data_IF_514669518448
#
_entry.id   IF_514669518448
#
_cell.length_a   1.000
_cell.length_b   1.000
_cell.length_c   1.000
_cell.angle_alpha   90.00
_cell.angle_beta   90.00
_cell.angle_gamma   90.00
#
_symmetry.space_group_name_H-M   'P 1'
#
loop_
_entity.id
_entity.type
_entity.pdbx_description
1 polymer ?
#
# COMPACT_ATOMS: atom_id res chain seq x y z
N UNK A 1 -5.30 1.86 -19.80
CA UNK A 1 -4.91 2.23 -18.59
C UNK A 1 -5.50 3.94 -18.67
N UNK A 2 -5.43 4.21 -17.54
CA UNK A 2 -5.50 5.24 -17.34
C UNK A 2 -4.72 6.40 -16.12
N UNK A 3 -4.24 7.38 -16.37
CA UNK A 3 -3.40 7.83 -15.59
C UNK A 3 -3.69 9.02 -14.78
N UNK A 4 -3.98 9.88 -13.90
CA UNK A 4 -3.81 11.33 -13.29
C UNK A 4 -3.44 11.51 -12.06
N UNK A 5 -2.11 12.75 -12.05
CA UNK A 5 -2.27 13.56 -11.26
C UNK A 5 -2.65 14.59 -10.77
N UNK A 6 -2.75 15.53 -9.65
CA UNK A 6 -3.27 16.65 -9.04
C UNK A 6 -1.83 16.98 -8.35
N UNK A 7 -1.20 17.85 -8.83
CA UNK A 7 -0.46 18.52 -8.33
C UNK A 7 -0.95 20.19 -7.98
N UNK A 8 -1.12 20.69 -6.76
CA UNK A 8 -0.71 22.25 -6.24
C UNK A 8 0.28 22.84 -7.01
N UNK A 9 -0.14 23.81 -7.74
CA UNK A 9 0.73 25.29 -8.67
C UNK A 9 1.53 25.71 -7.52
N UNK A 10 1.34 26.32 -6.54
CA UNK A 10 1.78 26.98 -5.40
C UNK A 10 3.51 26.35 -4.81
N UNK A 11 2.67 25.43 -4.58
CA UNK A 11 3.65 24.21 -3.20
C UNK A 11 4.04 23.01 -4.22
N UNK A 12 3.94 22.81 -5.40
CA UNK A 12 4.39 21.97 -5.84
C UNK A 12 4.07 20.37 -5.52
N UNK A 13 3.33 20.01 -4.46
CA UNK A 13 2.48 19.00 -3.67
C UNK A 13 1.55 18.33 -4.40
N UNK A 14 1.69 17.14 -4.11
CA UNK A 14 1.15 16.32 -5.24
C UNK A 14 -0.05 15.83 -4.81
N UNK A 15 -1.55 16.59 -4.42
CA UNK A 15 -2.71 16.45 -4.07
C UNK A 15 -3.60 14.91 -4.00
N UNK A 16 -3.72 14.04 -5.17
CA UNK A 16 -4.17 13.23 -5.38
C UNK A 16 -3.73 12.42 -6.65
N UNK A 17 -3.34 10.83 -6.66
CA UNK A 17 -3.20 10.63 -7.80
C UNK A 17 -4.62 9.35 -8.00
N UNK A 18 -4.86 9.43 -9.24
CA UNK A 18 -5.87 8.15 -9.75
C UNK A 18 -5.05 7.37 -10.72
N UNK A 19 -5.20 5.89 -10.76
CA UNK A 19 -5.02 4.73 -11.71
C UNK A 19 -6.19 4.24 -11.78
N UNK A 20 -6.22 3.85 -13.16
CA UNK A 20 -7.52 2.97 -13.60
C UNK A 20 -7.35 1.96 -14.65
N UNK A 21 -6.89 0.78 -14.45
CA UNK A 21 -6.52 -0.32 -14.93
C UNK A 21 -7.81 -1.58 -15.31
N UNK A 22 -7.87 -1.44 -16.79
CA UNK A 22 -8.53 -2.21 -17.33
C UNK A 22 -7.96 -3.86 -17.97
N UNK A 23 -7.85 -4.66 -17.71
CA UNK A 23 -7.58 -6.39 -17.90
C UNK A 23 -8.24 -6.91 -18.27
N UNK A 24 -8.43 -7.44 -19.59
CA UNK A 24 -8.86 -8.20 -20.09
C UNK A 24 -8.26 -9.59 -19.99
N UNK A 25 -8.89 -10.56 -19.31
CA UNK A 25 -8.83 -11.80 -19.20
C UNK A 25 -9.50 -12.79 -20.37
N UNK A 26 -8.60 -13.71 -21.03
CA UNK A 26 -9.58 -14.58 -21.67
C UNK A 26 -9.22 -16.15 -20.96
N UNK A 27 -9.78 -17.15 -20.57
CA UNK A 27 -9.66 -18.34 -20.48
C UNK A 27 -10.93 -19.44 -20.87
N UNK A 28 -10.21 -20.18 -21.70
CA UNK A 28 -11.79 -21.25 -22.16
C UNK A 28 -12.30 -21.04 -23.10
N UNK A 29 -12.01 -19.63 -23.82
CA UNK A 29 -13.13 -18.67 -24.41
C UNK A 29 -14.10 -17.87 -23.46
N UNK A 30 -13.93 -17.86 -22.16
CA UNK A 30 -14.89 -16.91 -21.63
C UNK A 30 -13.86 -15.53 -21.17
N UNK A 31 -14.47 -14.22 -21.75
CA UNK A 31 -14.37 -13.48 -21.57
C UNK A 31 -14.50 -12.57 -19.89
N UNK A 32 -13.19 -12.33 -19.46
CA UNK A 32 -13.41 -11.73 -17.86
C UNK A 32 -12.80 -10.22 -18.06
N UNK A 33 -13.78 -9.15 -18.09
CA UNK A 33 -12.89 -8.26 -17.32
C UNK A 33 -12.65 -7.79 -16.33
N UNK A 34 -11.40 -7.09 -16.08
CA UNK A 34 -10.89 -6.56 -14.53
C UNK A 34 -10.89 -5.20 -14.78
N UNK A 35 -11.68 -4.26 -13.81
CA UNK A 35 -11.26 -3.22 -13.81
C UNK A 35 -10.57 -2.70 -12.85
N UNK A 36 -9.58 -2.40 -12.47
CA UNK A 36 -8.83 -2.55 -10.80
C UNK A 36 -8.08 -0.69 -10.80
N UNK A 37 -9.47 0.06 -9.65
CA UNK A 37 -9.27 1.91 -10.05
C UNK A 37 -8.42 1.92 -7.99
N UNK A 38 -7.56 2.34 -8.29
CA UNK A 38 -6.40 3.14 -7.15
C UNK A 38 -6.51 4.33 -7.47
N UNK A 39 -7.38 4.98 -6.28
CA UNK A 39 -7.38 6.38 -5.98
C UNK A 39 -6.58 6.80 -4.51
N UNK A 40 -5.27 7.83 -4.90
CA UNK A 40 -4.64 7.75 -3.37
C UNK A 40 -4.79 9.36 -3.21
N UNK A 41 -4.89 9.95 -2.03
CA UNK A 41 -5.06 11.55 -1.58
C UNK A 41 -3.45 11.81 -0.66
N UNK A 42 -3.14 12.88 -0.75
CA UNK A 42 -1.79 12.71 0.13
C UNK A 42 -2.30 14.71 0.72
N UNK A 43 -1.75 14.55 2.15
CA UNK A 43 -2.12 15.71 3.16
C UNK A 43 -1.38 15.79 3.85
N UNK A 44 -1.22 16.50 4.44
CA UNK A 44 -0.14 17.05 5.79
C UNK A 44 0.77 16.63 5.74
N UNK A 45 1.76 17.43 4.35
CA UNK A 45 2.77 17.70 4.42
C UNK A 45 4.00 18.35 5.38
N UNK A 46 4.86 17.55 6.00
CA UNK A 46 5.61 17.64 6.68
C UNK A 46 5.16 17.94 8.54
N UNK A 47 3.85 17.50 8.61
CA UNK A 47 2.81 17.59 9.76
C UNK A 47 2.55 16.20 10.17
N UNK A 48 3.57 15.32 9.94
CA UNK A 48 4.19 14.15 10.59
C UNK A 48 4.07 14.55 12.20
N UNK A 49 3.36 14.54 12.77
CA UNK A 49 3.98 14.29 14.48
C UNK A 49 3.85 13.09 14.96
N UNK A 50 4.37 12.47 16.03
CA UNK A 50 4.33 11.27 16.47
C UNK A 50 3.85 10.51 16.61
N UNK A 51 3.63 9.20 15.90
CA UNK A 51 2.90 7.98 16.11
C UNK A 51 3.00 6.97 17.22
N UNK A 52 1.67 7.70 17.99
CA UNK A 52 1.52 7.17 19.08
C UNK A 52 0.52 5.65 18.87
N UNK A 53 1.28 4.66 19.19
CA UNK A 53 0.75 3.38 19.26
C UNK A 53 -0.10 3.37 20.37
N UNK A 54 -1.57 2.88 20.29
CA UNK A 54 -2.53 2.57 21.44
C UNK A 54 -2.03 1.63 22.62
N UNK A 55 -2.06 1.78 23.39
CA UNK A 55 -1.36 0.33 24.61
C UNK A 55 -2.60 -0.70 23.95
N UNK A 56 -3.66 -0.81 24.15
CA UNK A 56 -4.72 -1.60 24.06
C UNK A 56 -4.31 -2.51 22.58
N UNK A 57 -3.80 -1.58 21.37
CA UNK A 57 -3.07 -2.43 20.16
C UNK A 57 -1.79 -3.08 20.69
N UNK A 58 -1.44 -2.82 22.02
CA UNK A 58 0.28 -3.32 22.19
C UNK A 58 -0.01 -4.45 22.81
N UNK A 59 -1.17 -5.00 23.64
CA UNK A 59 -1.49 -5.63 24.76
C UNK A 59 -2.36 -6.77 23.74
N UNK A 60 -3.06 -6.46 22.73
CA UNK A 60 -3.69 -7.43 22.22
C UNK A 60 -2.90 -8.01 20.58
N UNK A 61 -1.98 -7.23 20.39
CA UNK A 61 -0.87 -7.49 19.82
C UNK A 61 -0.91 -9.34 19.50
N UNK A 62 -0.50 -9.76 18.50
CA UNK A 62 -0.42 -11.00 17.95
C UNK A 62 0.88 -11.12 17.63
N UNK A 63 1.96 -11.85 18.35
CA UNK A 63 3.15 -11.84 17.57
C UNK A 63 3.41 -12.76 16.35
N UNK A 64 4.19 -12.25 15.84
CA UNK A 64 3.96 -12.41 14.16
C UNK A 64 5.09 -13.70 14.07
N UNK A 65 5.96 -14.84 15.20
CA UNK A 65 6.67 -15.61 15.43
C UNK A 65 5.62 -16.54 15.93
N UNK A 66 4.54 -16.23 16.62
CA UNK A 66 3.52 -17.28 17.26
C UNK A 66 2.08 -17.37 15.83
N UNK A 67 2.23 -16.39 15.31
CA UNK A 67 1.40 -16.60 13.66
C UNK A 67 1.85 -17.27 12.77
N UNK A 68 3.11 -17.22 12.67
CA UNK A 68 3.85 -17.32 11.37
C UNK A 68 4.35 -19.13 11.66
N UNK A 69 4.63 -19.67 13.02
CA UNK A 69 5.13 -20.89 12.92
C UNK A 69 6.44 -21.48 12.50
N UNK A 70 7.45 -19.95 13.25
CA UNK A 70 8.75 -20.52 13.44
C UNK A 70 9.53 -20.47 11.80
N UNK A 71 9.37 -19.73 11.33
CA UNK A 71 10.08 -19.19 9.84
C UNK A 71 10.76 -18.31 10.77
N UNK A 72 12.26 -19.11 10.91
CA UNK A 72 13.78 -18.46 11.32
C UNK A 72 13.54 -17.75 9.89
N UNK A 73 13.85 -16.49 9.85
CA UNK A 73 14.32 -15.37 9.30
C UNK A 73 15.88 -15.11 9.59
N UNK A 74 16.48 -16.16 8.98
CA UNK A 74 18.17 -16.12 9.40
C UNK A 74 18.31 -14.36 8.90
N UNK A 75 18.89 -13.93 9.86
CA UNK A 75 19.66 -12.53 9.33
C UNK A 75 21.30 -12.28 8.91
N UNK A 76 21.28 -14.02 8.44
CA UNK A 76 22.62 -14.06 7.86
C UNK A 76 22.80 -13.87 6.69
N UNK A 77 22.08 -14.09 5.72
CA UNK A 77 22.74 -14.23 4.19
C UNK A 77 22.72 -12.72 3.55
N UNK A 78 22.91 -11.06 4.17
CA UNK A 78 23.46 -9.99 3.32
C UNK A 78 24.96 -9.95 3.68
N UNK A 79 25.55 -10.72 3.36
CA UNK A 79 26.80 -10.48 3.35
C UNK A 79 27.56 -11.30 2.50
N UNK A 80 27.49 -11.06 1.10
CA UNK A 80 27.97 -11.49 0.16
C UNK A 80 28.60 -10.42 -0.86
#
# INVERSE_FOLDING_TARGET
MTYSLVVDKDTFYQQSVAMSVDMLMEEEGETANFTMDVAGTYSMYNEIESIDIPDEVIENSVDIEEMFGGLEFDETEDDM
#
